data_IF_189346996582
#
_entry.id   IF_189346996582
#
_cell.length_a   1.000
_cell.length_b   1.000
_cell.length_c   1.000
_cell.angle_alpha   90.00
_cell.angle_beta   90.00
_cell.angle_gamma   90.00
#
_symmetry.space_group_name_H-M   'P 1'
#
loop_
_entity.id
_entity.type
_entity.pdbx_description
1 polymer ?
#
# COMPACT_ATOMS: atom_id res chain seq x y z
N UNK A 1 -0.08 -6.96 4.50
CA UNK A 1 -1.65 -6.62 5.56
C UNK A 1 -2.51 -6.96 4.69
N UNK A 2 -3.93 -6.95 4.96
CA UNK A 2 -5.38 -7.30 4.67
C UNK A 2 -6.42 -6.41 5.24
N UNK A 3 -7.19 -5.82 4.00
CA UNK A 3 -7.81 -4.63 3.97
C UNK A 3 -9.56 -4.56 3.97
N UNK A 4 -9.68 -6.04 3.59
CA UNK A 4 -11.04 -6.28 3.14
C UNK A 4 -11.89 -6.70 4.51
N UNK A 5 -11.10 -6.83 5.47
CA UNK A 5 -12.42 -6.97 6.74
C UNK A 5 -12.46 -5.64 7.29
N UNK A 6 -11.42 -4.13 7.35
CA UNK A 6 -11.67 -3.15 7.24
C UNK A 6 -12.73 -2.65 6.37
N UNK A 7 -12.58 -2.21 5.54
CA UNK A 7 -13.15 -1.84 4.12
C UNK A 7 -14.72 -2.41 4.30
N UNK A 8 -15.04 -3.59 4.89
CA UNK A 8 -16.39 -4.61 4.45
C UNK A 8 -17.04 -3.56 6.07
N UNK A 9 -16.25 -3.12 7.19
CA UNK A 9 -16.53 -2.66 8.33
C UNK A 9 -17.11 -1.38 8.51
N UNK A 10 -15.80 -0.81 7.50
CA UNK A 10 -16.08 1.09 7.12
C UNK A 10 -17.40 0.82 6.36
N UNK A 11 -17.89 0.01 5.13
CA UNK A 11 -19.20 0.33 4.46
C UNK A 11 -20.18 -0.34 5.41
N UNK A 12 -20.17 -1.28 6.06
CA UNK A 12 -21.49 -1.41 6.82
C UNK A 12 -21.66 0.06 7.87
N UNK A 13 -20.26 0.50 8.32
CA UNK A 13 -21.22 1.97 9.38
C UNK A 13 -20.79 2.75 8.54
N UNK A 14 -20.82 3.12 7.55
CA UNK A 14 -21.36 4.29 6.68
C UNK A 14 -22.67 4.05 6.10
N UNK A 15 -23.66 2.80 5.88
CA UNK A 15 -24.81 2.58 5.66
C UNK A 15 -25.45 2.67 7.20
N UNK A 16 -25.18 2.49 8.27
CA UNK A 16 -25.47 2.04 9.39
C UNK A 16 -25.77 3.43 9.91
N UNK A 17 -24.91 4.26 9.47
CA UNK A 17 -24.99 6.00 9.70
C UNK A 17 -25.86 6.80 8.63
N UNK A 18 -26.26 5.86 7.57
CA UNK A 18 -27.30 6.91 6.92
C UNK A 18 -26.16 7.63 6.18
N UNK A 19 -25.14 7.36 5.93
CA UNK A 19 -23.94 8.57 4.82
C UNK A 19 -24.32 9.00 3.64
N UNK A 20 -24.52 9.61 2.93
CA UNK A 20 -25.07 10.16 1.60
C UNK A 20 -24.20 10.21 0.82
N UNK A 21 -22.45 9.89 1.31
CA UNK A 21 -21.12 9.75 0.65
C UNK A 21 -21.38 8.44 -0.50
N UNK A 22 -21.40 8.89 -1.71
CA UNK A 22 -21.34 7.74 -2.47
C UNK A 22 -19.94 6.53 -2.28
N UNK A 23 -19.89 5.94 -2.67
CA UNK A 23 -19.01 4.48 -2.42
C UNK A 23 -19.17 4.08 -4.09
N UNK A 24 -18.27 4.60 -4.98
CA UNK A 24 -18.46 3.83 -6.27
C UNK A 24 -17.47 2.69 -6.37
N UNK A 25 -16.64 2.94 -5.90
CA UNK A 25 -15.01 2.15 -6.07
C UNK A 25 -14.35 1.96 -4.88
N UNK A 26 -13.84 0.61 -4.66
CA UNK A 26 -12.87 0.62 -3.67
C UNK A 26 -11.49 -0.15 -4.41
N UNK A 27 -10.27 0.41 -4.23
CA UNK A 27 -8.96 -0.17 -4.84
C UNK A 27 -8.32 -0.34 -3.64
N UNK A 28 -7.70 -1.88 -3.44
CA UNK A 28 -6.77 -1.63 -2.51
C UNK A 28 -5.51 -3.05 -3.58
N UNK A 29 -4.44 -1.98 -2.97
CA UNK A 29 -3.25 -2.12 -4.09
C UNK A 29 -2.11 -2.60 -3.31
N UNK A 30 -1.20 -3.97 -3.87
CA UNK A 30 0.00 -4.59 -3.30
C UNK A 30 1.19 -3.31 -3.71
N UNK A 31 1.92 -3.25 -2.85
CA UNK A 31 3.13 -2.39 -3.24
C UNK A 31 4.26 -3.50 -3.94
N UNK A 32 5.16 -2.89 -5.05
CA UNK A 32 5.77 -3.58 -5.43
C UNK A 32 6.64 -5.08 -5.11
N UNK A 33 6.72 -4.40 -3.95
CA UNK A 33 7.90 -5.68 -3.21
C UNK A 33 6.97 -6.66 -1.89
N UNK A 34 5.63 -6.36 -1.95
CA UNK A 34 4.22 -6.73 -1.35
C UNK A 34 3.11 -7.86 -1.77
N UNK A 35 2.86 -8.62 -1.18
CA UNK A 35 1.97 -9.41 -1.65
C UNK A 35 2.00 -9.77 -3.15
N UNK A 36 0.73 -10.27 -3.57
CA UNK A 36 0.78 -10.33 -5.15
C UNK A 36 1.61 -10.07 -6.19
N UNK A 37 2.18 -8.82 -5.91
CA UNK A 37 2.60 -7.76 -6.83
C UNK A 37 4.21 -8.08 -6.54
N UNK A 38 4.89 -8.96 -5.59
CA UNK A 38 6.24 -9.32 -5.04
C UNK A 38 6.12 -10.22 -5.82
N UNK A 39 5.53 -11.43 -5.99
CA UNK A 39 5.43 -12.72 -6.44
C UNK A 39 5.83 -12.53 -8.47
N UNK A 40 5.16 -11.49 -8.53
CA UNK A 40 4.86 -10.87 -10.32
C UNK A 40 5.92 -10.63 -10.43
N UNK A 41 6.96 -9.89 -9.62
CA UNK A 41 7.66 -8.63 -9.66
C UNK A 41 9.04 -9.40 -9.29
N UNK A 42 8.74 -10.68 -8.69
CA UNK A 42 9.86 -11.39 -8.44
C UNK A 42 11.67 -11.71 -8.81
N UNK A 43 11.71 -11.98 -10.41
CA UNK A 43 12.49 -12.21 -11.37
C UNK A 43 13.51 -10.58 -11.47
N UNK A 44 12.67 -9.47 -11.33
CA UNK A 44 13.21 -7.87 -11.86
C UNK A 44 13.28 -6.79 -10.48
N UNK A 45 12.97 -7.30 -9.23
CA UNK A 45 12.88 -6.81 -7.68
C UNK A 45 14.32 -6.62 -7.32
N UNK A 46 15.06 -5.52 -7.19
CA UNK A 46 16.40 -5.49 -6.65
C UNK A 46 16.42 -5.37 -5.59
N UNK A 47 17.68 -5.42 -5.09
CA UNK A 47 17.52 -5.12 -3.27
C UNK A 47 17.62 -3.53 -2.96
N UNK A 48 17.21 -2.40 -3.48
CA UNK A 48 17.41 -1.37 -2.67
C UNK A 48 15.72 -1.03 -3.28
N UNK A 49 15.38 -0.02 -2.35
CA UNK A 49 13.81 0.27 -2.62
C UNK A 49 13.30 1.36 -1.98
N UNK A 50 12.78 2.60 -2.43
CA UNK A 50 12.86 4.07 -2.20
C UNK A 50 11.07 4.38 -1.84
N UNK A 51 10.77 4.66 -0.84
CA UNK A 51 9.16 4.47 -0.37
C UNK A 51 8.55 5.25 -1.48
N UNK A 52 9.15 6.16 -1.57
CA UNK A 52 8.31 7.27 -2.34
C UNK A 52 8.02 6.58 -3.79
N UNK A 53 8.28 5.70 -4.30
CA UNK A 53 8.40 5.01 -5.81
C UNK A 53 6.78 4.50 -5.18
N UNK A 54 6.63 3.85 -4.12
CA UNK A 54 5.09 3.74 -3.55
C UNK A 54 4.20 4.49 -4.05
N UNK A 55 4.32 6.05 -3.79
CA UNK A 55 3.69 7.04 -3.77
C UNK A 55 3.45 7.34 -5.36
N UNK A 56 4.25 6.93 -6.35
CA UNK A 56 4.56 7.35 -8.19
C UNK A 56 3.18 6.15 -7.92
N UNK A 57 3.40 4.67 -8.04
CA UNK A 57 2.50 3.84 -8.33
C UNK A 57 1.23 3.91 -7.91
N UNK A 58 1.12 4.85 -6.79
CA UNK A 58 -0.11 4.85 -6.51
C UNK A 58 -1.01 5.60 -7.27
N UNK A 59 0.38 7.20 -7.92
CA UNK A 59 -0.50 8.47 -8.62
C UNK A 59 -0.83 7.35 -10.33
N UNK A 60 0.36 7.03 -10.57
CA UNK A 60 0.00 6.42 -12.03
C UNK A 60 -1.12 5.42 -12.29
N UNK A 61 -1.11 4.50 -11.09
CA UNK A 61 -2.05 3.77 -11.33
C UNK A 61 -3.83 4.68 -11.15
N UNK A 62 -4.11 5.59 -10.03
CA UNK A 62 -5.34 6.55 -10.12
C UNK A 62 -5.37 7.10 -11.79
N UNK A 63 -3.99 8.06 -11.57
CA UNK A 63 -4.27 8.79 -13.42
C UNK A 63 -4.66 7.54 -14.56
N UNK A 64 -3.97 6.78 -14.05
CA UNK A 64 -4.16 5.49 -15.78
C UNK A 64 -5.31 5.94 -15.59
N UNK A 65 -6.24 4.47 -14.74
CA UNK A 65 -7.07 3.66 -14.50
C UNK A 65 -8.36 4.91 -14.53
N UNK A 66 -8.52 6.22 -14.22
CA UNK A 66 -9.42 7.52 -14.49
C UNK A 66 -9.61 7.89 -16.06
N UNK A 67 -8.15 8.57 -16.32
CA UNK A 67 -7.87 7.97 -17.83
C UNK A 67 -8.76 6.99 -18.64
N UNK A 68 -8.35 5.72 -18.50
CA UNK A 68 -8.57 4.57 -19.52
C UNK A 68 -10.38 4.45 -19.62
N UNK A 69 -10.52 4.87 -18.52
CA UNK A 69 -12.32 4.59 -18.04
C UNK A 69 -13.02 5.63 -19.68
N UNK A 70 -12.58 6.74 -19.14
CA UNK A 70 -13.04 8.36 -20.00
C UNK A 70 -12.69 7.70 -21.94
N UNK A 71 -11.72 7.13 -21.96
CA UNK A 71 -11.02 6.84 -22.91
C UNK A 71 -11.59 5.98 -23.96
N UNK A 72 -12.32 4.94 -23.49
CA UNK A 72 -12.63 3.66 -23.70
C UNK A 72 -11.81 2.73 -24.55
N UNK A 73 -10.80 2.61 -24.07
CA UNK A 73 -9.77 1.76 -23.53
C UNK A 73 -9.72 0.63 -23.54
N UNK A 74 -8.63 -0.34 -24.40
CA UNK A 74 -8.57 -1.83 -24.26
C UNK A 74 -8.28 -2.38 -23.35
N UNK A 75 -9.26 -2.59 -22.28
CA UNK A 75 -8.58 -3.36 -20.78
C UNK A 75 -7.64 -4.45 -20.79
N UNK A 76 -6.71 -5.05 -22.10
CA UNK A 76 -6.05 -5.92 -22.13
C UNK A 76 -5.10 -6.02 -22.10
N UNK A 77 -4.72 -4.30 -22.49
CA UNK A 77 -3.33 -3.38 -22.28
C UNK A 77 -2.52 -3.43 -21.40
N UNK A 78 -1.38 -3.87 -20.73
CA UNK A 78 -0.75 -2.92 -19.64
C UNK A 78 -0.92 -1.50 -19.49
N UNK A 79 -0.99 -0.99 -18.50
CA UNK A 79 -0.98 0.32 -18.47
C UNK A 79 0.33 1.07 -18.48
N UNK A 80 -0.37 2.23 -19.52
CA UNK A 80 1.03 2.94 -20.35
C UNK A 80 1.59 3.77 -19.16
N UNK A 81 2.25 4.76 -18.17
CA UNK A 81 2.22 5.76 -18.33
C UNK A 81 1.10 6.44 -18.33
N UNK A 82 0.37 7.11 -17.88
CA UNK A 82 -0.04 8.38 -18.43
C UNK A 82 0.43 9.59 -19.20
N UNK A 83 -0.14 10.01 -20.50
CA UNK A 83 1.07 10.87 -21.15
C UNK A 83 1.25 12.32 -20.37
N UNK A 84 -0.15 12.49 -19.00
CA UNK A 84 0.41 13.44 -18.73
C UNK A 84 0.94 13.37 -17.08
N UNK A 85 1.65 12.56 -17.07
CA UNK A 85 2.43 12.07 -15.71
C UNK A 85 3.63 13.22 -15.91
N UNK A 86 3.87 13.88 -15.05
CA UNK A 86 4.87 15.03 -15.56
C UNK A 86 6.20 14.42 -15.34
N UNK A 87 7.24 14.90 -16.44
CA UNK A 87 8.06 14.40 -16.11
C UNK A 87 8.85 14.46 -15.02
N UNK A 88 8.91 15.41 -14.60
CA UNK A 88 8.87 15.76 -12.92
C UNK A 88 8.62 14.70 -12.08
N UNK A 89 8.07 13.75 -11.92
CA UNK A 89 7.65 12.55 -11.10
C UNK A 89 8.68 11.80 -10.76
N UNK A 90 9.56 11.99 -11.82
CA UNK A 90 11.14 11.54 -11.48
C UNK A 90 11.72 11.55 -10.94
N UNK A 91 11.36 12.95 -9.79
CA UNK A 91 12.06 13.29 -9.17
C UNK A 91 10.80 13.80 -7.78
N UNK A 92 10.13 13.06 -7.02
CA UNK A 92 9.04 13.13 -6.26
C UNK A 92 10.58 13.70 -4.83
N UNK A 93 11.95 13.23 -4.79
CA UNK A 93 12.56 13.53 -4.04
C UNK A 93 13.06 15.02 -3.97
N UNK A 94 12.94 16.17 -4.75
CA UNK A 94 13.73 17.00 -5.38
C UNK A 94 12.14 17.95 -6.04
N UNK A 95 11.31 17.76 -5.69
CA UNK A 95 10.02 18.38 -6.50
C UNK A 95 9.96 20.14 -5.00
N UNK A 96 9.72 21.53 -5.99
CA UNK A 96 9.35 22.18 -4.62
C UNK A 96 7.97 22.15 -4.27
N UNK A 97 8.05 22.13 -2.88
CA UNK A 97 6.75 22.02 -1.61
C UNK A 97 5.65 23.17 -2.94
N UNK A 98 4.57 22.19 -3.36
CA UNK A 98 3.70 23.14 -3.75
C UNK A 98 2.53 23.75 -2.38
N UNK A 99 1.95 24.92 -2.44
CA UNK A 99 1.30 25.41 -1.11
C UNK A 99 0.19 24.75 -1.59
N UNK A 100 -0.14 23.55 0.02
CA UNK A 100 -1.42 22.76 0.08
C UNK A 100 -2.87 23.11 -0.01
N UNK A 101 -2.91 24.38 -0.06
CA UNK A 101 -4.26 24.91 -0.08
C UNK A 101 -4.58 25.17 1.21
N UNK A 102 -6.06 25.46 1.31
CA UNK A 102 -6.82 25.45 2.38
C UNK A 102 -7.09 24.02 3.03
N UNK A 103 -6.91 23.78 4.68
CA UNK A 103 -6.84 22.74 5.19
C UNK A 103 -8.59 22.47 5.33
N UNK A 104 -9.54 22.93 5.13
CA UNK A 104 -10.95 23.27 5.16
C UNK A 104 -11.11 21.84 3.83
N UNK A 105 -12.20 20.28 4.29
CA UNK A 105 -12.46 19.33 3.32
C UNK A 105 -12.90 20.27 2.26
N UNK A 106 -11.81 19.84 1.42
CA UNK A 106 -12.64 20.70 -0.26
C UNK A 106 -13.23 19.77 -0.93
N UNK A 107 -14.73 20.04 -1.40
CA UNK A 107 -15.47 19.48 -2.27
C UNK A 107 -14.14 19.58 -3.36
N UNK A 108 -12.35 19.36 -3.54
CA UNK A 108 -11.95 19.35 -4.31
C UNK A 108 -12.31 18.00 -5.19
N UNK A 109 -11.94 17.54 -6.68
CA UNK A 109 -11.98 16.54 -7.27
C UNK A 109 -11.21 16.64 -7.90
N UNK A 110 -10.64 15.12 -8.33
CA UNK A 110 -9.71 14.73 -9.26
C UNK A 110 -11.08 13.91 -10.63
N UNK A 111 -10.73 14.75 -11.66
CA UNK A 111 -11.45 14.37 -13.27
C UNK A 111 -12.66 13.81 -12.27
N UNK A 112 -13.36 14.94 -11.85
CA UNK A 112 -15.25 14.82 -11.47
C UNK A 112 -15.02 13.91 -10.64
N UNK A 113 -14.23 13.39 -9.44
CA UNK A 113 -14.25 12.37 -8.50
C UNK A 113 -13.69 12.61 -7.66
N UNK A 114 -14.68 12.51 -6.14
CA UNK A 114 -14.02 12.26 -4.68
C UNK A 114 -12.56 11.11 -4.49
N UNK A 115 -11.81 11.31 -4.54
CA UNK A 115 -10.71 10.43 -3.97
C UNK A 115 -10.33 10.72 -2.62
N UNK A 116 -10.47 9.66 -2.07
CA UNK A 116 -9.68 9.45 -0.34
C UNK A 116 -9.05 8.13 -0.14
N UNK A 117 -7.81 8.77 -0.04
CA UNK A 117 -6.42 8.20 0.48
C UNK A 117 -6.38 7.33 1.65
N UNK A 118 -6.71 5.87 1.98
CA UNK A 118 -6.53 5.71 2.95
C UNK A 118 -4.87 4.65 2.97
N UNK A 119 -4.34 4.80 4.50
CA UNK A 119 -2.86 4.28 4.19
C UNK A 119 -2.21 4.00 5.61
N UNK A 120 -1.82 2.94 5.83
CA UNK A 120 -1.06 2.34 7.04
C UNK A 120 0.46 2.22 7.07
N UNK A 121 1.17 2.72 7.50
CA UNK A 121 2.80 2.67 8.15
C UNK A 121 2.85 2.90 6.83
N UNK A 122 4.01 2.20 6.10
CA UNK A 122 4.01 2.06 4.25
C UNK A 122 3.31 2.62 3.45
N UNK A 123 2.17 2.60 3.34
CA UNK A 123 0.78 2.49 3.02
C UNK A 123 0.75 4.07 3.30
N UNK A 124 0.37 4.55 4.00
CA UNK A 124 0.43 6.00 5.01
C UNK A 124 1.34 6.67 4.00
N UNK A 125 2.90 6.70 4.35
CA UNK A 125 3.64 7.91 3.60
C UNK A 125 3.98 7.45 1.93
N UNK A 126 3.50 6.55 1.67
CA UNK A 126 3.03 6.58 0.10
C UNK A 126 1.98 7.49 -0.11
N UNK A 127 0.72 6.75 0.69
CA UNK A 127 -0.19 8.13 0.42
C UNK A 127 0.19 9.68 0.36
N UNK A 128 0.79 9.72 1.69
CA UNK A 128 1.46 11.15 1.52
C UNK A 128 2.48 11.75 0.84
N UNK A 129 3.36 10.89 0.15
CA UNK A 129 4.08 11.22 -0.81
C UNK A 129 3.40 11.87 -2.60
N UNK A 130 2.30 10.55 -2.66
CA UNK A 130 1.16 11.09 -3.81
C UNK A 130 0.31 12.43 -3.68
N UNK A 131 -0.12 12.57 -2.19
CA UNK A 131 -0.95 13.61 -1.81
C UNK A 131 0.16 14.86 -2.06
N UNK A 132 1.68 14.99 -1.85
CA UNK A 132 2.44 16.10 -1.92
C UNK A 132 3.05 15.96 -3.40
N UNK A 133 2.76 15.20 -4.45
CA UNK A 133 3.31 15.30 -5.70
C UNK A 133 2.00 15.70 -6.37
N UNK A 134 1.04 15.35 -6.44
CA UNK A 134 -0.11 15.63 -6.91
C UNK A 134 -0.99 16.53 -5.91
N UNK A 135 -1.44 17.63 -5.52
CA UNK A 135 -2.48 18.29 -4.33
C UNK A 135 -3.66 17.80 -4.30
N UNK A 136 -3.89 17.88 -5.27
CA UNK A 136 -5.54 18.20 -6.23
C UNK A 136 -5.97 16.22 -6.21
N UNK A 137 -5.41 15.62 -5.85
CA UNK A 137 -5.64 14.02 -6.13
C UNK A 137 -6.88 13.60 -5.32
N UNK A 138 -6.26 13.83 -3.74
CA UNK A 138 -7.02 13.47 -2.91
C UNK A 138 -8.07 14.78 -2.11
N UNK A 139 -9.22 14.14 -1.60
CA UNK A 139 -10.27 15.30 -1.10
C UNK A 139 -10.25 14.73 0.09
N UNK A 140 -9.35 13.83 0.76
CA UNK A 140 -9.48 13.53 2.13
C UNK A 140 -8.12 12.73 2.22
N UNK A 141 -7.52 12.63 3.06
CA UNK A 141 -6.29 11.27 3.55
C UNK A 141 -6.88 10.98 5.09
N UNK A 142 -6.68 9.53 5.42
CA UNK A 142 -6.88 9.00 6.61
C UNK A 142 -5.54 8.13 6.89
N UNK A 143 -4.85 8.62 7.57
CA UNK A 143 -2.86 7.83 7.54
C UNK A 143 -3.40 7.37 9.59
N UNK A 144 -2.65 6.15 9.24
CA UNK A 144 -3.05 5.45 10.57
C UNK A 144 -1.51 4.81 10.90
N UNK A 145 -0.73 5.64 11.90
CA UNK A 145 0.37 5.30 12.37
C UNK A 145 1.30 5.86 10.72
N UNK A 146 1.65 6.27 10.05
CA UNK A 146 1.97 6.59 8.72
C UNK A 146 3.29 7.11 9.60
N UNK A 147 4.91 6.46 8.61
CA UNK A 147 6.13 6.45 9.15
C UNK A 147 6.69 7.32 7.82
N UNK A 148 6.65 8.96 8.92
CA UNK A 148 7.18 10.05 8.48
C UNK A 148 8.12 10.50 9.06
N UNK A 149 9.31 10.34 8.82
CA UNK A 149 10.88 10.63 8.98
C UNK A 149 11.32 11.87 8.62
N UNK A 150 11.59 12.91 9.56
CA UNK A 150 12.60 13.90 8.41
C UNK A 150 13.54 13.09 8.21
N UNK A 151 14.20 13.60 7.65
CA UNK A 151 15.46 13.21 6.94
C UNK A 151 16.68 13.46 8.00
N UNK A 152 16.69 14.46 8.51
CA UNK A 152 17.40 14.81 10.00
C UNK A 152 17.73 13.54 11.00
N UNK A 153 16.40 12.85 11.01
CA UNK A 153 16.23 12.01 11.91
C UNK A 153 16.76 10.88 11.91
N UNK A 154 17.26 10.45 10.55
CA UNK A 154 17.86 8.64 9.54
C UNK A 154 19.19 8.68 10.73
N UNK A 155 18.83 7.09 11.45
CA UNK A 155 19.48 6.55 12.31
C UNK A 155 19.90 5.20 12.09
N UNK A 156 20.94 4.61 11.09
CA UNK A 156 21.31 3.74 10.02
C UNK A 156 21.41 2.15 11.43
N UNK A 157 22.02 2.63 12.38
CA UNK A 157 21.52 1.55 13.83
C UNK A 157 20.32 0.91 13.60
N UNK A 158 19.19 2.04 13.82
CA UNK A 158 18.06 1.67 13.73
C UNK A 158 17.47 1.21 12.70
N UNK A 159 17.97 1.54 11.29
CA UNK A 159 16.68 1.08 10.21
C UNK A 159 17.62 -0.14 10.09
N UNK A 160 19.28 -0.42 10.53
CA UNK A 160 19.56 -2.28 10.63
C UNK A 160 18.97 -3.08 11.72
N UNK A 161 18.96 -2.68 12.90
CA UNK A 161 18.11 -3.14 13.64
C UNK A 161 16.51 -3.54 13.10
N UNK A 162 15.67 -2.96 12.75
CA UNK A 162 14.44 -3.60 12.03
C UNK A 162 14.64 -4.45 11.18
N UNK A 163 15.76 -4.23 9.88
CA UNK A 163 16.16 -5.05 8.62
C UNK A 163 16.42 -6.06 9.40
N UNK A 164 17.53 -6.36 10.16
CA UNK A 164 17.68 -7.53 10.89
C UNK A 164 16.77 -8.28 11.49
N UNK A 165 15.56 -7.78 11.90
CA UNK A 165 14.32 -8.43 12.46
C UNK A 165 13.31 -8.78 11.44
N UNK A 166 13.54 -8.17 10.20
CA UNK A 166 12.44 -8.64 8.93
C UNK A 166 13.38 -9.69 8.86
N UNK A 167 14.84 -9.82 8.86
CA UNK A 167 15.95 -11.07 7.99
C UNK A 167 15.09 -12.52 9.06
N UNK A 168 15.26 -12.28 10.19
CA UNK A 168 15.32 -13.54 10.75
C UNK A 168 13.52 -13.77 11.08
N UNK A 169 12.45 -13.06 10.73
CA UNK A 169 11.19 -13.94 10.55
C UNK A 169 11.02 -15.36 10.05
N UNK A 170 10.50 -15.91 10.32
CA UNK A 170 10.30 -17.64 9.94
C UNK A 170 9.48 -16.55 8.55
N UNK A 171 9.68 -17.22 7.02
CA UNK A 171 8.66 -17.22 5.98
C UNK A 171 8.27 -18.15 5.40
N UNK A 172 8.91 -19.70 5.68
CA UNK A 172 8.16 -20.67 5.04
C UNK A 172 7.64 -21.81 6.27
N UNK A 173 5.91 -22.21 5.72
CA UNK A 173 5.59 -23.25 6.76
C UNK A 173 5.33 -24.32 6.16
N UNK A 174 4.89 -25.76 6.40
CA UNK A 174 4.61 -26.99 5.90
C UNK A 174 2.89 -26.96 5.49
N UNK A 175 2.21 -25.95 5.95
CA UNK A 175 0.85 -25.82 5.70
C UNK A 175 0.48 -24.64 6.20
N UNK A 176 -0.66 -23.84 5.87
CA UNK A 176 -1.70 -22.82 6.66
C UNK A 176 -1.60 -23.22 7.86
N UNK A 177 -2.37 -24.21 8.10
CA UNK A 177 -2.73 -24.52 9.76
C UNK A 177 -1.37 -24.03 10.32
N UNK A 178 -0.23 -24.67 10.10
CA UNK A 178 0.62 -24.61 11.05
C UNK A 178 1.00 -23.23 10.97
N UNK A 179 0.90 -22.00 10.30
CA UNK A 179 1.27 -20.66 9.74
C UNK A 179 0.79 -19.92 10.71
N UNK A 180 -0.44 -20.03 10.49
CA UNK A 180 -1.80 -19.81 11.52
C UNK A 180 -1.50 -20.21 13.06
N UNK A 181 -1.30 -20.81 13.51
CA UNK A 181 -0.66 -21.65 14.38
C UNK A 181 0.72 -20.88 15.20
N UNK A 182 1.51 -20.76 14.26
CA UNK A 182 2.71 -19.97 14.65
C UNK A 182 2.76 -18.35 15.06
N UNK A 183 1.64 -18.03 14.16
CA UNK A 183 1.42 -16.32 14.42
C UNK A 183 0.59 -16.45 15.87
N UNK A 184 -0.66 -17.27 16.22
CA UNK A 184 -1.07 -16.97 17.37
C UNK A 184 -0.32 -17.33 18.25
N UNK A 185 1.07 -18.47 18.15
CA UNK A 185 1.96 -18.60 19.20
C UNK A 185 2.67 -17.07 19.56
N UNK A 186 2.65 -15.91 18.93
CA UNK A 186 3.22 -14.72 19.68
C UNK A 186 1.78 -13.70 19.71
N UNK A 187 2.06 -13.28 21.35
CA UNK A 187 0.75 -12.00 21.98
C UNK A 187 0.77 -11.51 20.76
N UNK A 188 1.82 -10.40 19.91
CA UNK A 188 1.41 -9.52 18.97
C UNK A 188 0.23 -10.33 17.71
N UNK A 189 0.77 -11.24 17.17
CA UNK A 189 -0.68 -11.35 15.97
C UNK A 189 -1.99 -12.29 16.65
N UNK A 190 -1.89 -12.91 18.58
CA UNK A 190 -3.02 -12.68 19.18
C UNK A 190 -4.02 -11.54 19.30
N UNK A 191 -3.25 -10.45 18.99
CA UNK A 191 -4.26 -9.19 19.60
C UNK A 191 -4.98 -9.09 17.89
N UNK A 192 -4.25 -9.55 16.97
CA UNK A 192 -5.49 -9.26 15.87
C UNK A 192 -6.80 -9.80 15.80
N UNK A 193 -7.61 -8.71 14.91
CA UNK A 193 -8.76 -9.21 14.71
C UNK A 193 -8.83 -10.72 13.87
N UNK A 194 -9.48 -11.94 14.43
CA UNK A 194 -9.15 -13.51 13.81
C UNK A 194 -9.65 -13.24 12.16
N UNK A 195 -10.67 -11.98 12.18
CA UNK A 195 -11.35 -12.06 10.33
C UNK A 195 -9.46 -11.89 9.28
N UNK A 196 -8.90 -10.65 10.18
CA UNK A 196 -7.58 -10.51 9.80
C UNK A 196 -6.43 -11.39 9.75
N UNK A 197 -6.26 -11.80 10.66
CA UNK A 197 -5.22 -12.92 10.93
C UNK A 197 -5.71 -14.27 9.82
N UNK A 198 -7.07 -14.79 9.62
CA UNK A 198 -7.07 -15.61 8.63
C UNK A 198 -7.08 -15.48 7.16
N UNK A 199 -7.42 -13.48 6.98
CA UNK A 199 -7.30 -13.56 5.53
C UNK A 199 -5.82 -13.23 5.34
N UNK A 200 -4.52 -12.78 6.20
CA UNK A 200 -3.62 -12.71 5.95
C UNK A 200 -2.50 -14.15 5.95
N UNK A 201 -3.15 -15.42 6.75
CA UNK A 201 -3.08 -16.58 5.96
C UNK A 201 -3.02 -17.27 4.59
N UNK A 202 -4.78 -16.97 4.21
CA UNK A 202 -5.19 -16.72 2.59
C UNK A 202 -4.62 -16.45 1.94
N UNK A 203 -4.38 -15.05 1.96
CA UNK A 203 -4.16 -14.10 0.97
C UNK A 203 -2.45 -13.68 1.13
N UNK A 204 -2.16 -13.57 1.98
CA UNK A 204 -0.45 -13.11 2.38
C UNK A 204 0.31 -13.68 1.82
N UNK A 205 0.01 -15.28 2.04
CA UNK A 205 0.83 -16.45 1.32
C UNK A 205 0.44 -17.05 0.11
N UNK A 206 1.47 -17.75 -0.15
CA UNK A 206 1.15 -18.47 -1.71
C UNK A 206 1.93 -20.20 -1.23
N UNK A 207 1.70 -21.34 -2.36
CA UNK A 207 2.15 -22.47 -2.39
C UNK A 207 3.59 -22.85 -3.17
N UNK A 208 4.41 -23.34 -2.69
CA UNK A 208 5.53 -23.92 -2.91
C UNK A 208 6.03 -25.06 -3.29
N UNK A 209 5.25 -26.30 -3.33
CA UNK A 209 5.60 -27.39 -3.00
C UNK A 209 4.64 -28.39 -2.34
N UNK A 210 4.59 -29.65 -2.31
CA UNK A 210 3.57 -30.20 -2.08
C UNK A 210 2.97 -29.65 -0.64
N UNK A 211 1.82 -28.80 -0.02
CA UNK A 211 1.66 -28.40 0.48
C UNK A 211 2.09 -27.10 1.61
N UNK A 212 3.43 -27.20 1.36
CA UNK A 212 4.33 -25.97 1.77
C UNK A 212 3.93 -24.63 1.47
N UNK A 213 3.88 -24.09 2.01
CA UNK A 213 3.44 -22.14 1.75
C UNK A 213 4.55 -21.28 2.49
N UNK A 214 4.75 -20.03 1.79
CA UNK A 214 5.77 -19.06 1.83
C UNK A 214 4.84 -17.98 1.88
N UNK A 215 5.51 -16.81 2.97
CA UNK A 215 5.19 -15.63 2.58
C UNK A 215 5.07 -15.47 1.12
N UNK A 216 4.26 -14.70 0.57
CA UNK A 216 4.00 -13.86 -0.59
C UNK A 216 5.31 -12.48 -0.55
N UNK A 217 5.19 -11.73 0.49
CA UNK A 217 5.85 -10.68 1.26
C UNK A 217 7.39 -11.14 1.59
N UNK A 218 8.35 -11.22 0.92
CA UNK A 218 9.63 -12.46 1.22
C UNK A 218 10.13 -11.55 3.05
N UNK A 219 10.90 -11.82 3.81
CA UNK A 219 11.85 -11.45 4.82
C UNK A 219 12.89 -10.47 4.26
N UNK A 220 13.31 -10.98 3.45
CA UNK A 220 14.41 -9.86 2.63
C UNK A 220 13.72 -8.81 1.83
N UNK A 221 12.40 -8.56 0.98
CA UNK A 221 12.16 -7.68 0.60
C UNK A 221 11.43 -6.70 1.78
N UNK A 222 10.48 -7.04 3.09
CA UNK A 222 10.45 -6.34 4.09
C UNK A 222 11.78 -5.87 5.34
N UNK A 223 12.45 -6.17 4.88
CA UNK A 223 14.32 -6.40 5.19
C UNK A 223 15.08 -4.74 4.06
N UNK A 224 14.87 -4.59 2.95
CA UNK A 224 15.37 -3.60 1.81
C UNK A 224 14.47 -2.95 1.86
N UNK A 225 13.37 -2.87 2.42
CA UNK A 225 12.31 -1.50 2.85
C UNK A 225 12.80 -0.26 3.44
N UNK A 226 12.86 -0.72 4.90
CA UNK A 226 13.27 0.55 5.97
C UNK A 226 13.95 1.41 5.65
N UNK A 227 13.61 2.41 5.46
CA UNK A 227 14.18 4.05 5.01
C UNK A 227 15.70 4.11 5.46
#
# INVERSE_FOLDING_TARGET
>A
EVWEPVLQDLVAELERRDSTLPIEEIWALDCTLQGDAAILNEDVIGSTYNWAENGRDLLNFIAYYLDAQDAGSDLDSLPRPAPDVPRELGLLDNVASIDPGSAIPTERTYRGRLIVGIGHSLGGSATVFAATACPALFSSLVLVDPVLSPPTMFDPSKTALVAMGALRRRGVWNSRKEAKESFLAKPFFRAWDPRILDGYVDLGMHEIGTGQVALKTKPFYEAVSPV
#
